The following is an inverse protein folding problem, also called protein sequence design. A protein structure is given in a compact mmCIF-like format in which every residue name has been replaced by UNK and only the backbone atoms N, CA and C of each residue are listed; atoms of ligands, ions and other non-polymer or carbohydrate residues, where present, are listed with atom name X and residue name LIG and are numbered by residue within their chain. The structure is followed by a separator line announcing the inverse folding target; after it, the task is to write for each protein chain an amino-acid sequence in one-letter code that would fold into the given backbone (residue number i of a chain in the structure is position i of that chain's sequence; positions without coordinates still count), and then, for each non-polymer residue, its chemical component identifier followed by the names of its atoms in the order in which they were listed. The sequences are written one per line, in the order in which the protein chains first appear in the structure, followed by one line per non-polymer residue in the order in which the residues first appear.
data_IF_338848125983
#
_entry.id   IF_338848125983
#
_cell.length_a   1.000
_cell.length_b   1.000
_cell.length_c   1.000
_cell.angle_alpha   90.00
_cell.angle_beta   90.00
_cell.angle_gamma   90.00
#
_symmetry.space_group_name_H-M   'P 1'
#
loop_
_entity.id
_entity.type
_entity.pdbx_description
1 polymer ?
#
# COMPACT_ATOMS: atom_id res chain seq x y z
N UNK A 1 81.01 -61.98 -22.73
CA UNK A 1 81.64 -60.55 -23.05
C UNK A 1 80.60 -60.19 -22.75
N UNK A 2 79.68 -59.17 -22.17
CA UNK A 2 78.43 -58.65 -21.71
C UNK A 2 79.33 -56.91 -22.34
N UNK A 3 78.91 -56.72 -23.65
CA UNK A 3 78.82 -55.48 -24.04
C UNK A 3 77.62 -54.36 -24.05
N UNK A 4 77.10 -53.89 -23.03
CA UNK A 4 76.28 -52.89 -22.66
C UNK A 4 76.15 -51.25 -23.20
N UNK A 5 76.11 -51.41 -24.69
CA UNK A 5 76.29 -50.20 -25.19
C UNK A 5 75.16 -49.05 -24.56
N UNK A 6 75.57 -48.32 -24.00
CA UNK A 6 74.97 -47.01 -23.32
C UNK A 6 75.03 -46.57 -23.97
N UNK A 7 74.24 -45.86 -25.24
CA UNK A 7 73.72 -45.06 -26.05
C UNK A 7 73.92 -43.49 -25.09
N UNK A 8 75.56 -42.51 -25.42
CA UNK A 8 75.55 -41.64 -24.86
C UNK A 8 74.51 -40.49 -25.09
N UNK A 9 73.56 -39.98 -24.47
CA UNK A 9 72.35 -39.39 -25.46
C UNK A 9 72.78 -38.25 -25.43
N UNK A 10 72.67 -37.98 -26.44
CA UNK A 10 73.19 -36.39 -27.33
C UNK A 10 72.75 -35.16 -26.25
N UNK A 11 73.52 -34.60 -25.05
CA UNK A 11 73.35 -33.41 -24.72
C UNK A 11 71.96 -32.70 -25.21
N UNK A 12 71.82 -32.32 -26.36
CA UNK A 12 70.93 -31.45 -27.01
C UNK A 12 69.64 -31.74 -27.04
N UNK A 13 69.43 -33.43 -27.21
CA UNK A 13 68.29 -34.14 -27.16
C UNK A 13 67.43 -34.20 -25.91
N UNK A 14 68.50 -34.00 -24.73
CA UNK A 14 68.00 -34.15 -23.37
C UNK A 14 67.61 -32.60 -23.31
N UNK A 15 67.97 -31.47 -23.49
CA UNK A 15 67.77 -30.03 -23.53
C UNK A 15 66.47 -29.55 -23.97
N UNK A 16 66.83 -30.32 -25.35
CA UNK A 16 65.05 -30.12 -26.21
C UNK A 16 64.00 -30.74 -25.56
N UNK A 17 63.80 -32.01 -24.70
CA UNK A 17 63.10 -32.47 -23.79
C UNK A 17 62.93 -32.13 -22.77
N UNK A 18 63.20 -31.36 -21.78
CA UNK A 18 63.22 -30.69 -21.07
C UNK A 18 62.53 -29.05 -21.22
N UNK A 19 62.65 -28.94 -22.39
CA UNK A 19 62.41 -27.42 -22.45
C UNK A 19 60.74 -27.53 -23.14
N UNK A 20 60.27 -28.89 -23.94
CA UNK A 20 59.51 -29.17 -23.85
C UNK A 20 58.40 -29.45 -22.57
N UNK A 21 59.19 -30.21 -21.46
CA UNK A 21 58.33 -30.51 -20.61
C UNK A 21 58.50 -29.16 -19.77
N UNK A 22 59.08 -28.28 -19.93
CA UNK A 22 58.86 -27.22 -19.01
C UNK A 22 57.82 -26.25 -20.27
N UNK A 23 57.27 -26.24 -21.53
CA UNK A 23 56.39 -25.11 -22.20
C UNK A 23 55.21 -25.92 -21.52
N UNK A 24 54.84 -27.27 -22.10
CA UNK A 24 53.26 -28.43 -21.52
C UNK A 24 53.33 -27.45 -20.10
N UNK A 25 54.34 -27.68 -18.91
CA UNK A 25 54.38 -27.61 -17.85
C UNK A 25 53.39 -25.77 -17.50
N UNK A 26 53.84 -24.94 -17.52
CA UNK A 26 53.56 -23.63 -18.13
C UNK A 26 52.18 -23.59 -18.46
N UNK A 27 52.06 -24.19 -19.90
CA UNK A 27 50.82 -24.36 -20.19
C UNK A 27 49.23 -25.26 -19.42
N UNK A 28 49.75 -26.09 -18.96
CA UNK A 28 49.21 -26.73 -17.91
C UNK A 28 48.89 -25.98 -16.94
N UNK A 29 49.95 -25.26 -16.08
CA UNK A 29 49.50 -24.52 -15.18
C UNK A 29 48.87 -23.48 -15.71
N UNK A 30 49.10 -22.66 -16.25
CA UNK A 30 48.07 -21.44 -17.27
C UNK A 30 47.06 -22.05 -17.12
N UNK A 31 46.51 -22.87 -17.68
CA UNK A 31 45.63 -23.12 -17.73
C UNK A 31 44.43 -23.64 -16.46
N UNK A 32 45.04 -24.13 -15.93
CA UNK A 32 44.55 -24.01 -14.54
C UNK A 32 44.45 -23.40 -13.57
N UNK A 33 45.02 -22.17 -13.68
CA UNK A 33 44.98 -20.75 -13.37
C UNK A 33 43.99 -19.86 -13.96
N UNK A 34 43.84 -20.18 -14.67
CA UNK A 34 42.80 -19.42 -15.70
C UNK A 34 41.54 -19.86 -15.41
N UNK A 35 40.90 -21.53 -14.93
CA UNK A 35 40.13 -21.62 -14.55
C UNK A 35 39.56 -21.53 -13.06
N UNK A 36 40.53 -21.24 -12.19
CA UNK A 36 40.53 -20.91 -11.03
C UNK A 36 39.81 -19.23 -11.21
N UNK A 37 40.48 -18.23 -11.79
CA UNK A 37 40.51 -17.17 -11.85
C UNK A 37 38.93 -16.65 -12.51
N UNK A 38 38.23 -17.56 -13.46
CA UNK A 38 37.20 -17.48 -14.03
C UNK A 38 35.66 -17.97 -13.32
N UNK A 39 36.50 -19.04 -12.32
CA UNK A 39 35.56 -19.65 -11.32
C UNK A 39 34.95 -18.49 -10.15
N UNK A 40 36.24 -17.67 -9.72
CA UNK A 40 35.85 -16.84 -8.81
C UNK A 40 35.19 -15.64 -9.47
N UNK A 41 35.55 -15.08 -10.68
CA UNK A 41 35.21 -13.97 -11.67
C UNK A 41 33.27 -13.94 -11.37
N UNK A 42 33.03 -15.30 -12.17
CA UNK A 42 31.93 -15.72 -12.05
C UNK A 42 30.81 -15.48 -10.75
N UNK A 43 31.88 -15.93 -9.78
CA UNK A 43 31.05 -16.41 -8.04
C UNK A 43 30.77 -15.01 -7.78
N UNK A 44 31.64 -13.80 -7.97
CA UNK A 44 31.53 -12.61 -7.50
C UNK A 44 30.54 -11.40 -8.20
N UNK A 45 30.44 -11.60 -9.33
CA UNK A 45 29.26 -11.46 -10.49
C UNK A 45 27.95 -12.19 -10.35
N UNK A 46 27.60 -13.41 -9.92
CA UNK A 46 26.71 -13.82 -9.41
C UNK A 46 26.01 -13.55 -8.37
N UNK A 47 27.13 -13.60 -7.04
CA UNK A 47 26.70 -12.77 -5.81
C UNK A 47 26.63 -11.33 -6.13
N UNK A 48 26.96 -10.85 -6.78
CA UNK A 48 26.48 -9.35 -6.57
C UNK A 48 24.84 -8.94 -7.31
N UNK A 49 25.08 -10.11 -8.16
CA UNK A 49 23.58 -9.91 -8.96
C UNK A 49 22.28 -10.54 -7.72
N UNK A 50 22.88 -11.54 -7.37
CA UNK A 50 21.53 -12.09 -5.93
C UNK A 50 21.74 -11.12 -4.73
N UNK A 51 22.66 -10.48 -4.56
CA UNK A 51 23.08 -9.32 -3.60
C UNK A 51 21.72 -8.24 -3.92
N UNK A 52 21.87 -7.32 -4.87
CA UNK A 52 20.89 -6.72 -5.60
C UNK A 52 19.53 -6.97 -5.34
N UNK A 53 19.43 -8.09 -6.17
CA UNK A 53 18.04 -8.51 -6.53
C UNK A 53 17.41 -9.15 -4.32
N UNK A 54 18.43 -9.63 -3.59
CA UNK A 54 17.69 -9.40 -2.20
C UNK A 54 17.35 -8.09 -1.86
N UNK A 55 18.44 -7.55 -2.01
CA UNK A 55 18.09 -5.78 -1.12
C UNK A 55 16.82 -5.03 -2.16
N UNK A 56 16.76 -5.21 -3.33
CA UNK A 56 15.35 -4.87 -4.10
C UNK A 56 14.28 -5.64 -3.15
N UNK A 57 14.29 -6.76 -3.44
CA UNK A 57 13.45 -7.59 -2.46
C UNK A 57 13.14 -7.23 -0.84
N UNK A 58 14.06 -7.09 -0.70
CA UNK A 58 14.10 -6.63 1.38
C UNK A 58 13.41 -4.89 0.76
N UNK A 59 13.79 -3.93 0.10
CA UNK A 59 13.15 -2.89 0.08
C UNK A 59 11.75 -2.81 -0.29
N UNK A 60 11.08 -3.58 -1.24
CA UNK A 60 9.53 -4.12 -1.37
C UNK A 60 8.90 -4.26 -0.37
N UNK A 61 10.00 -5.50 0.22
CA UNK A 61 8.85 -5.87 1.69
C UNK A 61 8.80 -4.45 2.86
N UNK A 62 9.82 -4.25 2.82
CA UNK A 62 10.12 -2.94 3.65
C UNK A 62 8.60 -1.83 3.25
N UNK A 63 8.74 -1.24 2.26
CA UNK A 63 7.79 -0.27 1.63
C UNK A 63 6.53 -1.37 1.57
N UNK A 64 6.15 -2.66 1.56
CA UNK A 64 4.66 -3.20 1.66
C UNK A 64 4.19 -3.60 2.70
N UNK A 65 4.67 -3.22 3.98
CA UNK A 65 4.82 -3.45 5.56
C UNK A 65 4.49 -2.02 5.99
N UNK A 66 5.45 -0.83 5.94
CA UNK A 66 4.58 0.43 5.54
C UNK A 66 2.84 0.79 5.25
N UNK A 67 3.02 0.43 4.00
CA UNK A 67 1.59 0.11 3.20
C UNK A 67 0.46 -0.32 4.08
N UNK A 68 1.03 -1.56 4.19
CA UNK A 68 0.21 -2.45 4.93
C UNK A 68 -0.55 -1.37 6.41
N UNK A 69 0.50 -1.06 7.10
CA UNK A 69 -0.04 -0.29 8.42
C UNK A 69 -1.18 1.03 7.73
N UNK A 70 -0.59 1.59 7.17
CA UNK A 70 -1.42 2.57 6.50
C UNK A 70 -2.64 2.37 5.99
N UNK A 71 -2.90 0.88 5.31
CA UNK A 71 -4.36 0.83 4.83
C UNK A 71 -5.36 -0.07 6.00
N UNK A 72 -4.64 -0.54 6.74
CA UNK A 72 -4.99 -0.03 8.42
C UNK A 72 -5.80 0.23 8.97
N UNK A 73 -5.06 1.51 8.93
CA UNK A 73 -5.10 2.68 9.77
C UNK A 73 -6.46 3.68 8.61
N UNK A 74 -6.80 3.15 7.51
CA UNK A 74 -7.16 3.87 6.90
C UNK A 74 -9.09 3.19 7.01
N UNK A 75 -9.12 1.74 6.91
CA UNK A 75 -10.03 0.87 7.12
C UNK A 75 -10.67 1.00 8.95
N UNK A 76 -9.62 1.22 9.90
CA UNK A 76 -9.67 1.30 11.02
C UNK A 76 -10.87 2.88 10.81
N UNK A 77 -10.20 3.79 10.93
CA UNK A 77 -10.98 5.25 10.67
C UNK A 77 -12.46 5.12 9.50
N UNK A 78 -12.33 4.22 8.66
CA UNK A 78 -13.91 4.26 7.73
C UNK A 78 -14.80 3.29 8.56
N UNK A 79 -14.32 2.55 9.25
CA UNK A 79 -15.22 1.74 10.20
C UNK A 79 -15.68 3.00 11.32
N UNK A 80 -14.65 3.69 11.95
CA UNK A 80 -15.88 4.61 12.83
C UNK A 80 -15.74 5.92 12.15
N UNK A 81 -16.01 5.93 11.02
CA UNK A 81 -17.24 6.71 10.00
C UNK A 81 -18.25 6.02 9.72
N UNK A 82 -18.45 4.78 10.32
CA UNK A 82 -19.53 3.56 9.84
C UNK A 82 -20.35 3.63 10.99
N UNK A 83 -19.75 3.94 11.91
CA UNK A 83 -20.70 3.92 13.13
C UNK A 83 -20.96 5.52 13.63
N UNK A 84 -20.93 6.55 12.94
CA UNK A 84 -21.07 7.89 13.25
C UNK A 84 -20.77 8.12 14.76
N UNK A 85 -19.61 7.38 15.43
CA UNK A 85 -18.55 8.01 16.47
C UNK A 85 -18.22 9.11 16.98
N UNK A 86 -17.92 10.33 15.47
CA UNK A 86 -17.47 11.42 16.15
C UNK A 86 -18.27 12.60 15.54
N UNK A 87 -17.93 13.46 16.14
CA UNK A 87 -18.23 14.60 16.08
C UNK A 87 -18.45 15.32 14.73
N UNK A 88 -17.46 14.68 14.09
CA UNK A 88 -16.94 15.98 12.82
C UNK A 88 -16.80 15.02 11.33
N UNK A 89 -17.63 14.00 10.68
CA UNK A 89 -17.57 13.20 9.15
C UNK A 89 -16.60 14.18 8.78
N UNK A 90 -16.86 15.17 8.40
CA UNK A 90 -15.87 15.77 7.37
C UNK A 90 -14.58 16.03 7.72
N UNK A 91 -13.83 16.33 9.27
CA UNK A 91 -12.86 16.33 9.42
C UNK A 91 -12.02 14.66 9.59
N UNK A 92 -12.82 13.96 9.57
CA UNK A 92 -12.39 12.15 9.21
C UNK A 92 -12.30 11.94 7.96
N UNK A 93 -13.17 12.16 7.10
CA UNK A 93 -12.94 12.11 5.40
C UNK A 93 -12.20 12.69 5.21
N UNK A 94 -11.78 13.99 5.22
CA UNK A 94 -10.63 14.69 4.84
C UNK A 94 -9.22 14.02 5.45
N UNK A 95 -8.81 13.76 6.38
CA UNK A 95 -8.21 12.66 7.04
C UNK A 95 -8.11 11.84 6.15
N UNK A 96 -8.97 10.54 6.09
CA UNK A 96 -9.02 9.90 5.08
C UNK A 96 -8.94 9.81 3.95
N UNK A 97 -8.73 10.75 2.90
CA UNK A 97 -8.43 11.19 1.76
C UNK A 97 -6.97 11.54 1.96
N UNK A 98 -6.46 12.28 2.53
CA UNK A 98 -4.92 12.47 2.62
C UNK A 98 -4.07 11.29 3.01
N UNK A 99 -4.53 10.41 3.82
CA UNK A 99 -3.86 9.22 4.04
C UNK A 99 -4.10 8.00 2.57
N UNK A 100 -5.25 8.31 1.91
CA UNK A 100 -4.93 7.84 0.82
C UNK A 100 -3.72 8.32 -0.34
N UNK A 101 -4.15 9.90 -0.39
CA UNK A 101 -3.28 10.15 -1.11
C UNK A 101 -1.20 10.13 -0.70
N UNK A 102 -1.56 10.26 0.85
CA UNK A 102 0.02 9.52 1.10
C UNK A 102 0.34 8.06 0.38
N UNK A 103 -0.58 7.37 0.76
CA UNK A 103 -0.13 5.94 0.64
C UNK A 103 -0.22 5.35 -0.84
N UNK A 104 -0.73 6.78 -2.23
CA UNK A 104 -0.71 6.22 -3.18
C UNK A 104 0.95 7.06 -3.12
N UNK A 105 1.23 8.18 -2.96
CA UNK A 105 2.13 8.66 -2.70
C UNK A 105 3.60 7.84 -2.34
N UNK A 106 3.67 6.57 -1.79
CA UNK A 106 3.92 5.30 -1.13
C UNK A 106 4.46 4.67 -2.50
N UNK A 107 3.41 4.21 -2.83
CA UNK A 107 3.15 3.59 -3.72
C UNK A 107 3.93 3.84 -5.06
N UNK A 108 3.81 5.26 -5.45
CA UNK A 108 4.36 5.58 -6.76
C UNK A 108 4.36 4.60 -8.05
N UNK A 109 5.62 4.66 -8.40
CA UNK A 109 5.74 4.01 -9.74
C UNK A 109 5.28 2.63 -9.38
N UNK A 110 5.84 1.63 -8.19
CA UNK A 110 5.82 0.48 -7.99
C UNK A 110 4.07 0.60 -7.78
N UNK A 111 3.01 0.90 -7.89
CA UNK A 111 1.65 1.15 -8.13
C UNK A 111 1.09 0.44 -9.07
N UNK A 112 1.60 0.39 -9.91
CA UNK A 112 0.93 -0.44 -11.35
C UNK A 112 1.83 -2.62 -11.56
N UNK A 113 2.98 -2.30 -10.91
CA UNK A 113 3.33 -3.55 -11.09
C UNK A 113 3.37 -4.27 -9.78
N UNK A 114 3.86 -4.02 -8.80
CA UNK A 114 4.07 -5.03 -7.10
C UNK A 114 3.10 -4.44 -6.39
N UNK A 115 2.43 -3.22 -6.84
CA UNK A 115 1.57 -2.61 -5.53
C UNK A 115 -0.18 -2.52 -6.13
N UNK A 116 -0.73 -3.18 -7.30
CA UNK A 116 -1.46 -3.30 -8.28
C UNK A 116 -2.99 -3.55 -7.45
N UNK A 117 -2.91 -3.85 -6.56
CA UNK A 117 -4.26 -4.46 -5.92
C UNK A 117 -4.44 -3.35 -4.27
N UNK A 118 -3.64 -2.92 -4.20
CA UNK A 118 -3.61 -1.66 -2.97
C UNK A 118 -4.13 -0.29 -3.77
N UNK A 119 -3.50 -0.47 -5.54
CA UNK A 119 -3.84 1.09 -6.02
C UNK A 119 -5.50 0.82 -6.68
N UNK A 120 -5.85 -0.31 -6.96
CA UNK A 120 -7.36 -0.56 -7.11
C UNK A 120 -7.90 -0.23 -6.40
N UNK A 121 -7.73 -0.98 -4.52
CA UNK A 121 -8.52 -0.52 -3.53
C UNK A 121 -8.25 1.12 -3.24
N UNK A 122 -7.17 1.95 -3.23
CA UNK A 122 -7.37 3.36 -2.89
C UNK A 122 -8.00 4.17 -4.37
N UNK A 123 -8.18 3.49 -5.26
CA UNK A 123 -9.18 3.96 -6.57
C UNK A 123 -10.45 3.57 -5.91
N UNK A 124 -10.95 2.67 -5.37
CA UNK A 124 -12.64 2.53 -4.83
C UNK A 124 -12.88 3.27 -3.70
N UNK A 125 -11.88 3.52 -2.82
CA UNK A 125 -12.71 3.98 -1.67
C UNK A 125 -12.45 5.52 -1.56
N UNK A 126 -12.23 5.98 -2.59
CA UNK A 126 -12.73 7.93 -3.04
C UNK A 126 -14.09 7.56 -3.58
N UNK A 127 -14.58 7.08 -4.27
CA UNK A 127 -15.68 7.32 -4.62
C UNK A 127 -16.95 6.47 -3.52
N UNK A 128 -16.37 5.61 -3.17
CA UNK A 128 -17.85 4.94 -2.11
C UNK A 128 -17.92 5.94 -0.70
N UNK A 129 -16.45 6.88 -0.47
CA UNK A 129 -16.53 8.06 0.96
C UNK A 129 -17.32 9.04 0.11
N UNK A 130 -17.03 9.15 -0.87
CA UNK A 130 -18.56 9.99 -1.94
C UNK A 130 -19.74 10.14 -1.85
N UNK A 131 -19.99 8.88 -1.83
CA UNK A 131 -21.16 8.37 -1.64
C UNK A 131 -21.50 8.28 -0.37
N UNK A 132 -20.64 7.56 0.40
CA UNK A 132 -21.15 7.79 2.31
C UNK A 132 -21.52 9.49 2.38
N UNK A 133 -20.64 10.61 2.28
CA UNK A 133 -21.36 11.49 1.82
C UNK A 133 -22.31 12.17 1.88
N UNK A 134 -23.09 12.10 0.45
CA UNK A 134 -24.57 12.25 0.06
C UNK A 134 -25.38 11.39 0.95
N UNK A 135 -25.12 9.69 1.52
CA UNK A 135 -26.58 9.26 2.62
C UNK A 135 -26.09 10.16 3.85
N UNK A 136 -25.17 10.33 4.07
CA UNK A 136 -25.25 11.67 5.00
C UNK A 136 -26.14 12.88 5.60
N UNK A 137 -25.95 13.65 4.07
CA UNK A 137 -26.94 14.77 3.74
C UNK A 137 -27.70 14.74 3.40
N UNK A 138 -28.38 13.32 2.80
CA UNK A 138 -30.01 13.00 2.58
C UNK A 138 -30.51 12.62 4.76
N UNK A 139 -29.45 11.52 4.93
CA UNK A 139 -30.40 11.54 6.40
C UNK A 139 -30.51 12.70 7.18
N UNK A 140 -29.67 13.60 7.09
CA UNK A 140 -29.52 14.83 7.75
C UNK A 140 -31.34 15.77 7.08
N UNK A 141 -31.34 15.75 6.38
CA UNK A 141 -32.78 16.19 5.25
C UNK A 141 -33.53 15.46 5.82
N UNK A 142 -33.60 14.31 6.19
CA UNK A 142 -34.87 13.18 6.54
C UNK A 142 -35.16 13.79 7.73
N UNK A 143 -33.81 13.44 8.98
CA UNK A 143 -34.05 13.76 10.17
C UNK A 143 -34.93 15.50 10.49
N UNK A 144 -34.46 16.53 9.77
CA UNK A 144 -35.17 17.71 9.41
C UNK A 144 -36.36 18.11 9.06
N UNK A 145 -36.69 16.55 8.31
CA UNK A 145 -38.07 17.26 7.77
C UNK A 145 -39.03 16.49 8.79
N UNK A 146 -38.26 15.19 9.73
CA UNK A 146 -39.40 14.46 10.52
C UNK A 146 -39.53 15.57 11.34
N UNK A 147 -38.35 16.03 11.77
CA UNK A 147 -38.60 17.27 13.18
C UNK A 147 -39.68 18.71 12.54
N UNK A 148 -39.64 18.84 11.47
CA UNK A 148 -40.60 19.62 10.99
C UNK A 148 -41.69 19.17 10.90
N UNK A 149 -42.17 18.11 10.37
CA UNK A 149 -43.86 17.24 10.58
C UNK A 149 -44.24 17.14 12.20
N UNK A 150 -42.74 16.83 13.13
CA UNK A 150 -43.45 16.57 14.16
C UNK A 150 -43.92 18.44 15.15
N UNK A 151 -43.54 19.03 14.49
CA UNK A 151 -43.56 20.23 15.51
C UNK A 151 -44.79 20.83 14.47
N UNK A 152 -45.04 20.58 12.98
CA UNK A 152 -46.05 20.86 12.43
C UNK A 152 -48.10 19.93 13.13
N UNK A 153 -47.37 19.04 13.40
CA UNK A 153 -48.42 17.94 14.55
C UNK A 153 -48.31 18.18 15.67
N UNK A 154 -47.64 18.72 16.34
CA UNK A 154 -47.74 18.95 17.91
C UNK A 154 -48.50 20.78 17.65
N UNK A 155 -48.20 21.37 16.62
CA UNK A 155 -49.05 22.50 16.59
C UNK A 155 -50.63 22.67 15.98
N UNK A 156 -50.53 22.30 15.41
CA UNK A 156 -52.40 21.65 14.93
C UNK A 156 -52.92 21.11 15.81
N UNK A 157 -51.96 20.02 17.19
CA UNK A 157 -53.29 19.39 18.53
C UNK A 157 -53.18 21.10 19.31
N UNK A 158 -52.44 21.91 19.49
CA UNK A 158 -52.88 22.97 19.85
C UNK A 158 -54.03 23.71 19.08
N UNK A 159 -54.16 23.76 18.16
CA UNK A 159 -54.79 24.79 17.30
C UNK A 159 -56.23 23.91 17.47
N UNK A 160 -56.16 22.99 17.40
CA UNK A 160 -57.66 21.99 17.89
C UNK A 160 -57.70 21.88 19.22
N UNK A 161 -57.09 22.31 19.94
CA UNK A 161 -57.75 22.41 21.06
C UNK A 161 -58.29 23.47 21.92
N UNK A 162 -57.45 24.65 20.70
CA UNK A 162 -58.33 26.40 21.29
C UNK A 162 -59.13 26.45 20.52
N UNK A 163 -59.43 26.02 19.20
CA UNK A 163 -60.89 25.81 18.53
C UNK A 163 -62.02 25.12 19.03
N UNK A 164 -61.60 23.99 20.49
CA UNK A 164 -63.12 23.17 20.62
C UNK A 164 -63.29 24.14 21.73
N UNK A 165 -62.84 25.11 21.83
CA UNK A 165 -62.72 26.04 23.00
C UNK A 165 -63.93 27.44 22.44
N UNK A 166 -65.62 27.12 22.65
CA UNK A 166 -66.11 28.04 21.99
C UNK A 166 -65.93 29.12 22.67
N UNK A 167 -65.84 30.18 21.57
CA UNK A 167 -65.61 31.32 21.79
C UNK A 167 -66.84 31.98 22.23
N UNK A 168 -67.76 31.96 22.42
CA UNK A 168 -68.90 32.51 22.46
C UNK A 168 -69.30 32.30 24.25
N UNK A 169 -68.88 31.73 24.64
CA UNK A 169 -69.27 31.35 26.50
C UNK A 169 -68.03 31.91 27.17
N UNK A 170 -67.42 33.07 26.65
CA UNK A 170 -66.63 34.10 27.88
C UNK A 170 -66.95 35.81 27.47
N UNK A 171 -68.30 35.60 26.55
CA UNK A 171 -68.69 37.12 25.72
C UNK A 171 -69.58 37.15 27.00
N UNK A 172 -69.38 37.56 28.08
CA UNK A 172 -69.92 38.54 28.91
C UNK A 172 -70.37 40.01 28.47
N UNK A 173 -70.90 40.32 27.52
CA UNK A 173 -71.00 41.45 26.87
C UNK A 173 -71.64 42.53 28.33
N UNK A 174 -71.08 43.21 28.91
CA UNK A 174 -71.77 44.21 30.20
C UNK A 174 -72.36 45.22 29.17
N UNK A 175 -73.65 45.11 29.13
CA UNK A 175 -75.33 45.99 29.12
C UNK A 175 -74.77 47.14 29.85
N UNK A 176 -74.10 48.11 29.60
CA UNK A 176 -73.79 49.39 30.45
C UNK A 176 -75.00 49.94 29.90
N UNK A 177 -76.17 49.65 31.17
CA UNK A 177 -77.33 50.55 31.29
C UNK A 177 -77.26 51.33 32.05
N UNK A 178 -77.65 52.88 31.18
CA UNK A 178 -77.67 54.43 31.39
C UNK A 178 -77.03 55.28 31.53
#
# INVERSE_FOLDING_TARGET
MSSSRDKKLNRSDVRIGIWKFILSFIVLSGVSFICIFFFFKSYDIQRAGIKKEADNYRELLTRSDLLRTHVDSILYRMDQLDINRVENDIILQNYIMDNIQDAKNIMGKDSADNFKHYSILMKQIGPMLALKNQIIIVSNKEQVALRGLNECKGKIGVINTELKVDPTRNFSGIRRRR
#
